data_IF_528856141765
#
_entry.id   IF_528856141765
#
_cell.length_a   1.000
_cell.length_b   1.000
_cell.length_c   1.000
_cell.angle_alpha   90.00
_cell.angle_beta   90.00
_cell.angle_gamma   90.00
#
_symmetry.space_group_name_H-M   'P 1'
#
loop_
_entity.id
_entity.type
_entity.pdbx_description
1 polymer ?
#
# COMPACT_ATOMS: atom_id res chain seq x y z
N UNK A 1 -13.77 13.72 13.69
CA UNK A 1 -14.41 14.21 14.69
C UNK A 1 -15.10 12.91 15.54
N UNK A 2 -15.01 11.83 15.24
CA UNK A 2 -15.36 10.65 15.65
C UNK A 2 -15.06 9.78 17.29
N UNK A 3 -13.34 10.16 17.02
CA UNK A 3 -12.53 9.05 18.22
C UNK A 3 -12.91 9.71 19.88
N UNK A 4 -12.43 10.71 19.97
CA UNK A 4 -12.73 11.46 20.99
C UNK A 4 -14.06 11.69 21.76
N UNK A 5 -15.06 11.29 20.92
CA UNK A 5 -16.55 11.95 21.30
C UNK A 5 -16.96 10.13 21.81
N UNK A 6 -16.30 9.49 21.03
CA UNK A 6 -16.59 8.36 20.95
C UNK A 6 -16.25 7.65 22.78
N UNK A 7 -14.97 7.90 22.97
CA UNK A 7 -14.16 7.62 23.81
C UNK A 7 -14.99 8.31 25.37
N UNK A 8 -14.40 9.49 24.70
CA UNK A 8 -15.54 10.66 26.27
C UNK A 8 -16.55 9.56 26.41
N UNK A 9 -17.78 9.39 25.42
CA UNK A 9 -18.79 8.47 25.91
C UNK A 9 -18.87 7.65 26.96
N UNK A 10 -17.84 6.99 26.12
CA UNK A 10 -18.06 5.25 26.93
C UNK A 10 -17.35 5.23 28.18
N UNK A 11 -15.96 6.04 28.42
CA UNK A 11 -15.52 6.87 29.94
C UNK A 11 -16.50 6.99 30.57
N UNK A 12 -17.81 8.05 30.29
CA UNK A 12 -18.96 8.74 30.89
C UNK A 12 -19.67 7.04 31.13
N UNK A 13 -20.02 6.53 30.42
CA UNK A 13 -20.91 5.18 30.62
C UNK A 13 -20.22 4.38 31.76
N UNK A 14 -19.08 4.57 31.59
CA UNK A 14 -18.00 3.02 32.76
C UNK A 14 -17.93 3.65 33.87
N UNK A 15 -17.87 5.22 34.15
CA UNK A 15 -17.53 6.26 35.15
C UNK A 15 -19.08 6.31 36.12
N UNK A 16 -20.26 5.71 35.16
CA UNK A 16 -21.48 6.04 36.01
C UNK A 16 -22.11 4.71 36.04
N UNK A 17 -21.40 3.51 35.74
CA UNK A 17 -21.53 1.88 36.31
C UNK A 17 -22.67 1.82 34.78
N UNK A 18 -22.71 2.50 34.16
CA UNK A 18 -23.58 1.83 33.01
C UNK A 18 -23.01 0.82 32.05
N UNK A 19 -21.83 0.62 31.65
CA UNK A 19 -21.00 -0.04 30.93
C UNK A 19 -19.71 -0.88 31.50
N UNK A 20 -19.54 -1.81 31.00
CA UNK A 20 -18.80 -2.46 31.90
C UNK A 20 -17.27 -1.84 31.42
N UNK A 21 -16.18 -2.33 32.29
CA UNK A 21 -14.76 -1.35 31.94
C UNK A 21 -13.91 -2.09 30.31
N UNK A 22 -14.24 -3.28 30.36
CA UNK A 22 -13.93 -3.80 28.80
C UNK A 22 -14.49 -3.36 27.70
N UNK A 23 -15.61 -2.59 27.95
CA UNK A 23 -16.29 -1.91 26.59
C UNK A 23 -15.95 -0.86 26.18
N UNK A 24 -14.80 -0.46 27.33
CA UNK A 24 -13.32 0.70 27.40
C UNK A 24 -12.08 0.34 26.18
N UNK A 25 -12.04 -0.58 26.59
CA UNK A 25 -10.65 -1.38 26.13
C UNK A 25 -11.03 -2.17 24.56
N UNK A 26 -12.51 -2.32 24.61
CA UNK A 26 -12.63 -2.79 22.66
C UNK A 26 -13.04 -1.30 22.54
N UNK A 27 -13.67 -0.40 22.88
CA UNK A 27 -13.84 0.90 21.84
C UNK A 27 -12.40 1.56 21.36
N UNK A 28 -11.49 1.58 22.64
CA UNK A 28 -10.23 1.78 22.45
C UNK A 28 -9.21 0.99 20.97
N UNK A 29 -9.40 -0.02 21.08
CA UNK A 29 -8.35 -1.33 20.27
C UNK A 29 -9.12 -0.77 19.16
N UNK A 30 -11.23 -1.22 18.97
CA UNK A 30 -11.25 -0.60 17.41
C UNK A 30 -10.75 0.94 16.93
N UNK A 31 -10.86 1.95 17.58
CA UNK A 31 -10.69 3.12 16.76
C UNK A 31 -8.57 3.33 16.81
N UNK A 32 -7.94 2.16 17.24
CA UNK A 32 -6.45 2.56 16.77
C UNK A 32 -6.65 1.20 15.61
N UNK A 33 -7.62 0.64 14.78
CA UNK A 33 -7.27 -0.43 14.09
C UNK A 33 -8.02 0.62 12.99
N UNK A 34 -8.71 1.18 13.17
CA UNK A 34 -9.51 2.27 12.12
C UNK A 34 -8.26 3.26 11.74
N UNK A 35 -7.66 4.42 13.10
CA UNK A 35 -6.55 4.78 12.80
C UNK A 35 -5.07 4.33 11.77
N UNK A 36 -4.71 3.20 12.17
CA UNK A 36 -3.99 2.58 11.43
C UNK A 36 -3.98 2.13 10.02
N UNK A 37 -5.45 1.81 9.71
CA UNK A 37 -6.53 1.78 8.42
C UNK A 37 -5.84 3.19 7.73
N UNK A 38 -6.71 3.87 8.32
CA UNK A 38 -6.35 5.05 7.68
C UNK A 38 -5.00 5.34 7.13
N UNK A 39 -4.32 5.57 8.22
CA UNK A 39 -2.74 6.04 8.02
C UNK A 39 -2.47 5.26 7.12
N UNK A 40 -3.04 3.89 6.68
CA UNK A 40 -2.13 2.92 5.45
C UNK A 40 -2.83 3.25 4.18
N UNK A 41 -4.09 4.51 4.31
CA UNK A 41 -5.13 4.34 2.85
C UNK A 41 -4.19 6.12 2.49
N UNK A 42 -3.43 6.53 3.38
CA UNK A 42 -2.57 7.91 2.85
C UNK A 42 -1.43 7.19 2.13
N UNK A 43 -0.90 6.20 3.07
CA UNK A 43 0.54 5.78 2.86
C UNK A 43 0.21 5.31 1.23
N UNK A 44 -0.92 4.22 1.27
CA UNK A 44 -0.96 3.72 -0.38
C UNK A 44 -0.84 4.71 -1.44
N UNK A 45 -1.77 5.97 -1.26
CA UNK A 45 -1.99 7.21 -1.89
C UNK A 45 -0.65 8.06 -2.58
N UNK A 46 -0.03 8.31 -1.20
CA UNK A 46 0.93 8.97 -1.06
C UNK A 46 2.29 8.09 -2.01
N UNK A 47 2.55 6.94 -1.67
CA UNK A 47 3.30 5.92 -2.66
C UNK A 47 3.19 5.84 -3.75
N UNK A 48 1.78 5.71 -4.96
CA UNK A 48 1.62 5.97 -5.73
C UNK A 48 1.67 7.58 -6.50
N UNK A 49 1.10 8.21 -6.12
CA UNK A 49 1.79 9.71 -6.66
C UNK A 49 3.29 10.36 -6.60
N UNK A 50 4.00 9.50 -5.69
CA UNK A 50 5.33 9.66 -5.93
C UNK A 50 6.02 8.79 -6.63
N UNK A 51 5.28 7.51 -6.99
CA UNK A 51 6.19 6.73 -8.16
C UNK A 51 5.78 7.82 -9.52
N UNK A 52 4.41 8.02 -9.58
CA UNK A 52 3.98 8.49 -10.79
C UNK A 52 4.46 10.03 -10.92
N UNK A 53 5.44 10.71 -10.09
CA UNK A 53 6.09 11.86 -10.14
C UNK A 53 7.23 11.67 -10.40
N UNK A 54 7.81 10.32 -10.12
CA UNK A 54 9.32 10.13 -10.39
C UNK A 54 9.87 10.25 -11.35
N UNK A 55 8.58 9.28 -12.73
CA UNK A 55 8.68 9.47 -13.86
C UNK A 55 8.39 10.59 -15.15
N UNK A 56 7.63 11.63 -14.40
CA UNK A 56 7.62 12.83 -15.08
C UNK A 56 6.02 13.58 -14.90
N UNK A 57 5.15 12.34 -14.01
CA UNK A 57 3.78 12.99 -14.11
C UNK A 57 2.92 11.78 -14.43
N UNK A 58 1.31 11.87 -14.70
CA UNK A 58 0.60 11.23 -15.34
C UNK A 58 0.50 10.80 -16.95
N UNK A 59 1.18 12.39 -17.01
CA UNK A 59 1.11 12.05 -18.60
C UNK A 59 2.11 11.46 -19.20
N UNK A 60 3.42 10.96 -18.59
CA UNK A 60 4.79 9.90 -19.09
C UNK A 60 4.16 8.71 -18.85
N UNK A 61 3.27 8.13 -18.00
CA UNK A 61 3.20 6.89 -18.26
C UNK A 61 1.84 6.50 -18.21
N UNK A 62 1.29 5.41 -18.70
CA UNK A 62 -0.21 4.35 -18.59
C UNK A 62 -0.31 4.05 -17.79
N UNK A 63 0.47 3.90 -16.74
CA UNK A 63 0.04 2.84 -15.27
C UNK A 63 1.60 2.45 -14.67
N UNK A 64 0.89 2.67 -13.37
CA UNK A 64 2.05 2.51 -12.58
C UNK A 64 1.66 1.56 -11.18
N UNK A 65 2.92 0.71 -11.14
CA UNK A 65 2.45 -0.26 -9.91
C UNK A 65 3.64 -0.76 -9.26
N UNK A 66 3.19 -0.48 -8.04
CA UNK A 66 4.33 -0.59 -7.01
C UNK A 66 3.70 -1.83 -6.02
N UNK A 67 5.11 -2.95 -5.48
CA UNK A 67 4.78 -3.68 -5.32
C UNK A 67 6.44 -3.66 -3.77
N UNK A 68 5.88 -3.20 -2.68
CA UNK A 68 6.15 -2.93 -1.40
C UNK A 68 6.54 -4.39 -0.70
N UNK A 69 7.77 -4.33 0.09
CA UNK A 69 8.15 -5.38 1.19
C UNK A 69 7.69 -4.45 2.49
N UNK A 70 7.02 -4.60 3.52
CA UNK A 70 7.13 -4.36 4.68
C UNK A 70 7.98 -5.11 6.32
N UNK A 71 8.21 -6.08 5.30
CA UNK A 71 9.44 -6.81 6.37
C UNK A 71 10.43 -6.34 7.00
N UNK A 72 10.38 -6.01 8.31
CA UNK A 72 11.32 -5.33 9.12
C UNK A 72 12.62 -6.00 8.86
N UNK A 73 13.51 -4.55 8.32
CA UNK A 73 14.73 -4.84 8.25
C UNK A 73 14.92 -5.06 6.73
N UNK A 74 13.88 -5.38 6.11
CA UNK A 74 13.57 -6.48 4.87
C UNK A 74 13.01 -5.19 3.57
N UNK A 75 13.28 -4.03 3.83
CA UNK A 75 12.25 -2.77 3.36
C UNK A 75 12.78 -2.55 2.20
N UNK A 76 12.00 -3.29 0.62
CA UNK A 76 12.50 -3.33 -0.08
C UNK A 76 11.35 -2.80 -1.60
N UNK A 77 11.27 -2.24 -2.58
CA UNK A 77 10.41 -1.92 -3.64
C UNK A 77 10.46 -2.02 -4.76
N UNK A 78 9.94 -2.65 -5.44
CA UNK A 78 9.85 -3.58 -7.09
C UNK A 78 8.72 -1.83 -7.26
N UNK A 79 8.99 -1.51 -8.86
CA UNK A 79 8.06 -0.76 -9.40
C UNK A 79 7.99 -0.76 -10.90
N UNK A 80 6.95 -0.88 -11.79
CA UNK A 80 6.58 -1.05 -12.74
C UNK A 80 6.02 -0.10 -13.53
N UNK A 81 6.44 0.29 -14.47
CA UNK A 81 5.18 1.07 -15.33
C UNK A 81 4.92 0.59 -16.99
N UNK A 82 3.57 1.27 -17.01
CA UNK A 82 3.23 0.85 -18.79
C UNK A 82 3.59 2.15 -19.72
N UNK A 83 4.15 2.24 -20.37
CA UNK A 83 4.93 3.15 -21.11
C UNK A 83 4.87 2.46 -22.58
N UNK A 84 3.89 2.71 -23.22
CA UNK A 84 3.72 2.79 -24.72
C UNK A 84 3.06 1.55 -24.85
N UNK A 85 2.34 0.98 -23.92
CA UNK A 85 2.03 -0.46 -23.93
C UNK A 85 3.05 -1.48 -23.25
N UNK A 86 3.82 -1.09 -22.98
CA UNK A 86 5.05 -1.95 -22.35
C UNK A 86 5.27 -2.07 -21.00
N UNK A 87 5.83 -2.88 -20.03
CA UNK A 87 5.87 -3.12 -19.15
C UNK A 87 7.14 -3.03 -18.70
N UNK A 88 7.61 -2.09 -18.16
CA UNK A 88 8.85 -1.63 -17.76
C UNK A 88 9.07 -1.80 -16.31
N UNK A 89 10.28 -2.17 -15.95
CA UNK A 89 10.76 -2.33 -14.20
C UNK A 89 11.18 -0.33 -14.56
N UNK A 90 11.12 -0.30 -13.06
CA UNK A 90 11.70 1.48 -13.00
C UNK A 90 13.15 1.18 -13.39
N UNK A 91 14.47 0.34 -13.44
CA UNK A 91 15.62 0.41 -13.51
C UNK A 91 15.86 0.16 -15.55
N UNK A 92 14.91 -0.43 -16.06
CA UNK A 92 14.74 -0.15 -17.37
C UNK A 92 14.13 1.23 -18.39
N UNK A 93 14.23 2.24 -16.85
CA UNK A 93 13.67 3.50 -17.48
C UNK A 93 14.77 3.99 -17.92
N UNK A 94 14.56 5.46 -18.04
CA UNK A 94 15.84 6.40 -18.32
C UNK A 94 17.10 6.72 -16.87
N UNK A 95 18.10 6.84 -16.98
CA UNK A 95 19.01 7.01 -16.49
C UNK A 95 18.56 8.25 -15.20
N UNK A 96 17.96 9.46 -15.56
CA UNK A 96 17.54 10.61 -14.66
C UNK A 96 16.46 9.81 -13.56
N UNK A 97 15.47 9.11 -14.10
CA UNK A 97 14.31 8.41 -13.39
C UNK A 97 14.70 7.37 -12.57
N UNK A 98 15.91 6.63 -12.80
CA UNK A 98 16.43 5.62 -12.41
C UNK A 98 17.46 6.38 -10.97
N UNK A 99 17.95 7.34 -11.17
CA UNK A 99 18.51 8.16 -10.21
C UNK A 99 17.77 8.72 -9.18
N UNK A 100 16.50 9.21 -9.49
CA UNK A 100 15.38 9.86 -8.26
C UNK A 100 14.89 8.72 -7.89
N UNK A 101 14.34 7.37 -8.24
CA UNK A 101 14.06 6.43 -7.66
C UNK A 101 14.90 6.50 -6.65
N UNK A 102 15.92 5.47 -6.75
CA UNK A 102 17.29 5.18 -6.34
C UNK A 102 17.72 6.08 -5.07
N UNK A 103 17.59 7.61 -5.03
CA UNK A 103 17.96 8.06 -4.52
C UNK A 103 16.75 8.63 -3.63
N UNK A 104 15.68 8.93 -4.09
CA UNK A 104 14.88 10.06 -3.21
C UNK A 104 13.68 8.88 -2.78
N UNK A 105 12.96 7.95 -3.82
CA UNK A 105 11.64 7.46 -3.34
C UNK A 105 12.07 6.62 -2.67
N UNK A 106 13.15 5.52 -2.72
CA UNK A 106 13.09 4.42 -2.56
C UNK A 106 13.74 4.50 -0.91
N UNK A 107 14.30 5.57 -0.29
CA UNK A 107 14.71 5.77 1.14
C UNK A 107 13.54 6.29 1.51
N UNK A 108 12.86 7.13 1.06
CA UNK A 108 11.55 7.66 1.37
C UNK A 108 10.05 6.73 1.86
N UNK A 109 10.43 5.72 0.97
CA UNK A 109 9.38 4.84 0.57
C UNK A 109 9.74 3.65 2.19
N UNK A 110 10.60 3.41 2.19
CA UNK A 110 11.56 2.41 3.46
C UNK A 110 10.75 3.35 4.52
N UNK A 111 11.11 4.01 4.94
CA UNK A 111 10.94 5.87 6.29
C UNK A 111 9.23 5.12 6.53
N UNK A 112 8.39 5.17 5.24
CA UNK A 112 7.48 5.42 5.37
C UNK A 112 6.64 3.76 5.85
N UNK A 113 7.34 2.45 5.38
CA UNK A 113 6.73 1.60 5.63
C UNK A 113 7.09 1.11 6.84
N UNK A 114 8.41 1.10 7.56
CA UNK A 114 8.57 1.37 8.74
C UNK A 114 7.36 1.70 9.72
N UNK A 115 6.93 2.92 9.40
CA UNK A 115 6.03 4.11 10.03
C UNK A 115 4.48 3.33 10.01
N UNK A 116 3.88 2.84 9.00
CA UNK A 116 2.76 1.98 8.58
C UNK A 116 2.79 0.57 9.84
N UNK A 117 4.12 -0.23 9.79
CA UNK A 117 4.05 -1.43 10.70
C UNK A 117 4.29 -0.81 12.10
N UNK A 118 4.62 -0.03 12.50
CA UNK A 118 4.73 0.83 14.13
C UNK A 118 2.76 0.89 14.18
N UNK A 119 2.69 1.70 13.80
CA UNK A 119 0.72 1.73 13.49
C UNK A 119 -0.15 0.57 13.76
N UNK A 120 0.68 -0.74 12.72
CA UNK A 120 -0.17 -1.68 13.06
C UNK A 120 0.24 -2.44 14.65
N UNK A 121 1.52 -2.80 14.92
CA UNK A 121 1.99 -2.66 16.04
C UNK A 121 1.08 -2.22 17.05
N UNK A 122 1.10 -1.22 17.05
CA UNK A 122 0.54 -0.31 18.25
C UNK A 122 -0.93 -0.50 18.52
N UNK A 123 -1.83 -0.79 17.38
CA UNK A 123 -3.09 -0.89 17.08
C UNK A 123 -3.42 -2.54 17.52
N UNK A 124 -2.56 -3.40 17.90
CA UNK A 124 -2.19 -4.49 17.97
C UNK A 124 -3.16 -5.67 16.69
N UNK A 125 -3.10 -5.06 15.37
CA UNK A 125 -3.37 -5.68 14.77
C UNK A 125 -2.26 -6.57 13.43
N UNK A 126 -2.84 -7.27 12.57
CA UNK A 126 -1.76 -8.05 11.91
C UNK A 126 -1.08 -7.21 10.74
N UNK A 127 0.42 -7.37 11.25
CA UNK A 127 1.25 -5.87 10.54
C UNK A 127 1.65 -6.40 9.09
N UNK A 128 1.75 -5.55 7.79
CA UNK A 128 1.80 -5.92 6.72
C UNK A 128 2.84 -6.08 6.11
N UNK A 129 2.89 -7.67 5.09
CA UNK A 129 4.21 -7.93 4.70
C UNK A 129 4.30 -7.09 3.47
N UNK A 130 3.68 -7.38 2.80
CA UNK A 130 3.31 -6.73 1.39
C UNK A 130 2.09 -5.84 0.71
N UNK A 131 2.82 -5.29 0.08
CA UNK A 131 1.29 -4.35 -0.51
C UNK A 131 1.33 -4.23 -1.83
N UNK A 132 0.84 -4.75 -3.13
CA UNK A 132 0.47 -4.52 -4.30
C UNK A 132 -0.20 -3.29 -4.53
N UNK A 133 0.17 -2.12 -5.14
CA UNK A 133 -0.40 -1.17 -5.65
C UNK A 133 -0.57 -0.88 -6.97
N UNK A 134 -1.57 -0.22 -7.40
CA UNK A 134 -2.19 -0.05 -9.29
C UNK A 134 -2.27 1.56 -9.23
N UNK A 135 -1.98 2.29 -10.27
CA UNK A 135 -2.28 3.36 -10.28
C UNK A 135 -2.82 3.66 -12.08
N UNK A 136 -4.29 3.78 -12.20
CA UNK A 136 -4.12 4.12 -13.89
C UNK A 136 -4.35 5.86 -14.16
N UNK A 137 -3.68 5.71 -15.08
CA UNK A 137 -3.58 7.78 -15.38
C UNK A 137 -4.49 8.23 -15.89
N UNK A 138 -5.14 7.66 -16.67
CA UNK A 138 -6.62 7.70 -17.72
C UNK A 138 -7.67 7.92 -16.74
N UNK A 139 -7.91 7.50 -15.45
CA UNK A 139 -9.32 7.52 -14.95
C UNK A 139 -8.79 8.19 -13.84
N UNK A 140 -7.65 8.29 -13.37
CA UNK A 140 -7.07 8.62 -12.01
C UNK A 140 -7.45 7.63 -10.77
N UNK A 141 -7.83 6.35 -11.35
CA UNK A 141 -8.13 5.35 -9.96
C UNK A 141 -6.99 4.32 -9.82
N UNK A 142 -6.61 4.08 -8.81
CA UNK A 142 -6.16 3.63 -7.39
C UNK A 142 -7.33 2.12 -6.80
N UNK A 143 -5.86 1.28 -6.92
CA UNK A 143 -6.31 0.22 -6.40
C UNK A 143 -5.58 -0.57 -5.51
N UNK A 144 -5.00 -1.18 -4.08
CA UNK A 144 -4.28 -1.01 -3.54
C UNK A 144 -4.72 -2.66 -2.71
N UNK A 145 -3.82 -3.66 -2.66
CA UNK A 145 -3.85 -5.02 -1.90
C UNK A 145 -2.77 -5.10 -1.07
N UNK A 146 -3.29 -5.26 0.63
CA UNK A 146 -2.56 -5.39 1.58
C UNK A 146 -2.36 -7.46 1.83
N UNK A 147 -0.78 -7.73 1.83
CA UNK A 147 -0.96 -9.10 2.44
C UNK A 147 -0.35 -8.86 3.90
N UNK A 148 -1.26 -9.49 4.95
CA UNK A 148 0.04 -9.85 6.58
C UNK A 148 -0.07 -11.18 6.56
N UNK A 149 0.39 -11.20 7.75
CA UNK A 149 1.51 -12.28 7.99
C UNK A 149 0.05 -13.73 8.23
N UNK A 150 -0.99 -13.53 7.61
CA UNK A 150 -2.34 -14.36 7.80
C UNK A 150 -2.60 -14.49 6.53
N UNK A 151 -1.80 -13.47 5.31
CA UNK A 151 -2.17 -14.31 3.71
C UNK A 151 -1.38 -14.97 3.62
N UNK A 152 -1.59 -16.47 2.97
CA UNK A 152 -1.26 -17.45 1.96
C UNK A 152 0.63 -17.07 1.45
N UNK A 153 -0.07 -15.61 0.53
CA UNK A 153 0.89 -14.89 -0.23
C UNK A 153 2.28 -14.34 0.91
N UNK A 154 2.13 -14.20 1.77
CA UNK A 154 2.78 -13.49 2.71
C UNK A 154 4.02 -14.98 2.98
N UNK A 155 4.13 -16.04 2.65
CA UNK A 155 5.14 -17.28 3.06
C UNK A 155 6.04 -16.56 1.56
N UNK A 156 5.72 -16.80 0.63
CA UNK A 156 6.39 -16.54 -0.41
C UNK A 156 7.57 -15.33 -0.28
N UNK A 157 9.04 -15.61 -1.07
CA UNK A 157 9.66 -14.28 -1.02
C UNK A 157 9.44 -12.88 -1.68
N UNK A 158 9.65 -12.10 -1.60
CA UNK A 158 9.68 -10.70 -2.50
C UNK A 158 9.51 -11.32 -4.16
N UNK A 159 11.14 -11.94 -4.04
CA UNK A 159 11.22 -12.18 -6.03
C UNK A 159 10.35 -12.80 -6.30
N UNK A 160 9.92 -13.45 -5.67
CA UNK A 160 8.60 -14.57 -6.34
C UNK A 160 6.92 -14.03 -6.33
N UNK A 161 6.95 -12.83 -5.33
CA UNK A 161 5.70 -12.27 -5.72
C UNK A 161 6.24 -11.08 -6.95
N UNK A 162 7.18 -10.80 -7.20
CA UNK A 162 7.87 -9.62 -7.96
C UNK A 162 7.62 -10.61 -9.30
N UNK A 163 8.31 -11.81 -9.88
CA UNK A 163 8.12 -12.15 -10.44
C UNK A 163 6.86 -12.34 -11.33
N UNK A 164 6.11 -13.19 -10.04
CA UNK A 164 4.50 -13.65 -10.28
C UNK A 164 3.86 -12.58 -10.57
N UNK A 165 4.12 -11.39 -10.32
CA UNK A 165 2.81 -10.35 -10.44
C UNK A 165 3.61 -9.97 -12.00
N UNK A 166 4.65 -9.49 -12.24
CA UNK A 166 5.06 -9.43 -13.58
C UNK A 166 4.61 -10.20 -14.39
N UNK A 167 4.28 -11.36 -14.24
CA UNK A 167 4.06 -12.10 -15.47
C UNK A 167 2.69 -12.08 -15.67
N UNK A 168 1.67 -11.75 -14.86
CA UNK A 168 0.77 -11.36 -14.74
C UNK A 168 -0.02 -10.26 -15.71
N UNK A 169 0.58 -8.90 -15.22
CA UNK A 169 1.11 -7.41 -15.63
C UNK A 169 1.32 -8.11 -17.64
N UNK A 170 2.33 -8.73 -17.62
CA UNK A 170 2.83 -8.54 -19.10
C UNK A 170 1.73 -9.57 -19.83
N UNK A 171 1.32 -10.39 -19.60
CA UNK A 171 -0.03 -10.84 -20.71
C UNK A 171 -1.47 -10.19 -20.41
N UNK A 172 -1.39 -9.34 -19.21
CA UNK A 172 -2.90 -8.82 -18.70
C UNK A 172 -2.76 -7.08 -19.53
N UNK A 173 -1.67 -6.44 -19.67
CA UNK A 173 -1.88 -5.10 -20.61
C UNK A 173 -2.35 -5.06 -21.75
N UNK A 174 -1.54 -6.01 -22.65
CA UNK A 174 -2.40 -5.84 -24.42
C UNK A 174 -3.64 -5.58 -24.64
N UNK A 175 -3.99 -6.73 -22.89
CA UNK A 175 -5.65 -7.15 -23.67
C UNK A 175 -6.78 -5.96 -23.13
N UNK A 176 -6.08 -5.01 -22.26
CA UNK A 176 -7.16 -4.40 -21.16
C UNK A 176 -6.62 -3.02 -21.62
N UNK A 177 -8.26 -2.20 -21.88
CA UNK A 177 -8.18 -1.06 -22.50
C UNK A 177 -7.51 0.09 -21.38
N UNK A 178 -7.21 1.36 -21.88
CA UNK A 178 -6.48 2.84 -20.57
C UNK A 178 -7.47 3.15 -20.21
N UNK A 179 -9.02 3.17 -20.15
CA UNK A 179 -10.17 3.64 -19.18
C UNK A 179 -10.26 2.56 -18.21
N UNK A 180 -9.93 1.53 -17.99
CA UNK A 180 -10.30 0.60 -17.17
C UNK A 180 -10.34 1.05 -15.85
N UNK A 181 -12.00 0.71 -15.67
CA UNK A 181 -12.07 0.98 -14.52
C UNK A 181 -11.77 -0.11 -12.95
N UNK A 182 -11.22 -1.37 -13.76
CA UNK A 182 -11.00 -2.39 -12.85
C UNK A 182 -9.22 -2.87 -12.21
N UNK A 183 -8.69 -2.95 -11.31
CA UNK A 183 -7.74 -3.36 -10.89
C UNK A 183 -7.39 -4.65 -12.14
N UNK A 184 -5.87 -4.54 -12.08
CA UNK A 184 -5.43 -5.67 -12.93
C UNK A 184 -5.24 -7.21 -11.50
N UNK A 185 -4.91 -8.31 -11.87
CA UNK A 185 -5.30 -9.50 -10.96
C UNK A 185 -3.93 -8.80 -10.51
N UNK A 186 -3.90 -9.52 -8.86
CA UNK A 186 -2.59 -9.47 -8.46
C UNK A 186 -2.37 -11.41 -8.02
N UNK A 187 -1.09 -11.21 -7.95
CA UNK A 187 -0.45 -12.51 -8.02
C UNK A 187 -1.24 -13.58 -6.73
N UNK A 188 -1.82 -14.70 -7.08
CA UNK A 188 -2.14 -15.48 -5.70
C UNK A 188 -1.86 -16.82 -6.06
N UNK A 189 -1.88 -17.35 -4.75
CA UNK A 189 -1.29 -18.87 -4.57
C UNK A 189 -1.84 -19.77 -4.29
#
# INVERSE_FOLDING_TARGET
MGFLKRLFGTIEKVNKGEAPIEELDQAFVFDLEAEADDYWRQTEELLLINAVKAVGGPDAVERAFVLTNFKKNQETFELFYQVDGQLLSWREMDASVVDKISNQLLPQASEVAQAVNENYEEANVPVIDYAMLQFETATMAWFGRKLTTASPEAKLTFEELVSGWRAILEKEIPNRPLDSDRPFPYYEV
#
